data_IF_626368757149
#
_entry.id   IF_626368757149
#
_cell.length_a   1.000
_cell.length_b   1.000
_cell.length_c   1.000
_cell.angle_alpha   90.00
_cell.angle_beta   90.00
_cell.angle_gamma   90.00
#
_symmetry.space_group_name_H-M   'P 1'
#
loop_
_entity.id
_entity.type
_entity.pdbx_description
1 polymer ?
#
# COMPACT_ATOMS: atom_id res chain seq x y z
N UNK A 1 19.55 -17.91 19.74
CA UNK A 1 18.43 -18.17 18.93
C UNK A 1 18.51 -16.93 18.16
N UNK A 2 18.30 -16.56 16.88
CA UNK A 2 18.49 -15.50 16.21
C UNK A 2 17.37 -14.45 15.88
N UNK A 3 17.27 -12.86 16.88
CA UNK A 3 15.53 -13.03 16.46
C UNK A 3 15.25 -12.81 15.36
N UNK A 4 14.11 -13.04 15.07
CA UNK A 4 13.24 -13.09 13.87
C UNK A 4 13.54 -11.43 13.28
N UNK A 5 13.91 -11.54 11.77
CA UNK A 5 14.02 -9.92 11.21
C UNK A 5 12.64 -9.87 11.09
N UNK A 6 12.23 -8.61 11.49
CA UNK A 6 10.58 -8.17 10.89
C UNK A 6 10.58 -7.32 9.70
N UNK A 7 10.21 -7.68 8.88
CA UNK A 7 9.80 -6.80 7.28
C UNK A 7 8.91 -5.46 7.12
N UNK A 8 9.32 -4.31 7.56
CA UNK A 8 8.20 -3.54 7.34
C UNK A 8 8.69 -2.86 5.88
N UNK A 9 7.05 -2.55 5.52
CA UNK A 9 6.86 -1.65 4.12
C UNK A 9 6.13 -0.12 4.68
N UNK A 10 6.53 0.76 4.38
CA UNK A 10 5.81 2.24 4.38
C UNK A 10 5.31 3.09 3.11
N UNK A 11 3.95 3.09 3.09
CA UNK A 11 3.40 3.67 2.33
C UNK A 11 3.48 4.95 2.46
N UNK A 12 3.99 6.09 1.49
CA UNK A 12 3.99 7.79 1.36
C UNK A 12 2.73 8.19 0.91
N UNK A 13 1.79 8.55 1.38
CA UNK A 13 0.73 9.38 0.60
C UNK A 13 1.20 10.70 -0.03
N UNK A 14 1.43 10.88 -1.27
CA UNK A 14 1.58 12.08 -2.29
C UNK A 14 1.40 12.91 -1.30
N UNK A 15 1.82 14.71 -1.45
CA UNK A 15 1.99 16.06 -1.15
C UNK A 15 0.84 16.23 -1.39
N UNK A 16 0.38 16.28 -2.96
CA UNK A 16 -0.24 16.96 -3.73
C UNK A 16 -2.08 17.46 -4.02
N UNK A 17 -1.87 17.00 -2.72
CA UNK A 17 -3.55 16.95 -2.86
C UNK A 17 -4.38 18.47 -1.56
N UNK A 18 -4.51 19.62 -2.46
CA UNK A 18 -5.26 20.93 -2.32
C UNK A 18 -6.64 20.45 -1.35
N UNK A 19 -7.37 19.55 -1.88
CA UNK A 19 -8.58 19.00 -1.40
C UNK A 19 -8.34 17.36 -1.33
N UNK A 20 -9.41 16.91 -0.11
CA UNK A 20 -9.58 15.28 -0.26
C UNK A 20 -10.87 14.98 -1.04
N UNK A 21 -11.09 16.08 -1.81
CA UNK A 21 -12.19 15.44 -3.09
C UNK A 21 -11.60 15.11 -4.51
N UNK A 22 -9.97 15.26 -4.19
CA UNK A 22 -9.19 14.77 -5.47
C UNK A 22 -8.52 13.93 -5.64
N UNK A 23 -8.41 13.15 -4.13
CA UNK A 23 -7.60 12.35 -3.71
C UNK A 23 -7.38 10.90 -4.83
N UNK A 24 -6.21 10.66 -5.32
CA UNK A 24 -6.36 9.82 -6.74
C UNK A 24 -6.06 8.80 -5.96
N UNK A 25 -5.43 8.34 -4.76
CA UNK A 25 -5.46 7.27 -3.61
C UNK A 25 -6.76 6.45 -3.80
N UNK A 26 -8.17 7.62 -3.48
CA UNK A 26 -9.10 7.13 -3.43
C UNK A 26 -10.18 6.52 -4.78
N UNK A 27 -9.89 6.96 -5.71
CA UNK A 27 -10.03 6.05 -7.00
C UNK A 27 -10.41 4.87 -6.58
N UNK A 28 -11.66 4.35 -7.13
CA UNK A 28 -12.28 2.85 -7.07
C UNK A 28 -12.05 1.81 -8.61
N UNK A 29 -10.75 1.27 -8.38
CA UNK A 29 -10.60 0.11 -8.98
C UNK A 29 -11.56 -1.01 -8.88
N UNK A 30 -12.73 -1.28 -9.64
CA UNK A 30 -13.57 -2.67 -9.86
C UNK A 30 -13.77 -2.87 -8.20
N UNK A 31 -14.11 -1.52 -7.43
CA UNK A 31 -14.82 -1.83 -6.04
C UNK A 31 -13.80 -1.87 -4.77
N UNK A 32 -12.25 -1.39 -4.95
CA UNK A 32 -11.23 -1.03 -4.31
C UNK A 32 -10.68 0.44 -4.83
N UNK A 33 -10.14 0.54 -3.76
CA UNK A 33 -9.45 2.05 -4.16
C UNK A 33 -8.13 1.98 -4.50
N UNK A 34 -7.57 2.42 -4.77
CA UNK A 34 -6.21 2.46 -5.16
C UNK A 34 -5.06 2.30 -4.11
N UNK A 35 -5.47 2.86 -3.11
CA UNK A 35 -5.16 2.93 -1.56
C UNK A 35 -4.74 1.58 -1.21
N UNK A 36 -6.45 0.63 -1.38
CA UNK A 36 -6.53 -0.62 -0.44
C UNK A 36 -5.11 -1.39 -1.56
N UNK A 37 -5.53 -1.31 -2.72
CA UNK A 37 -4.78 -2.38 -3.93
C UNK A 37 -3.57 -2.30 -3.50
N UNK A 38 -2.43 -1.12 -3.39
CA UNK A 38 -1.65 -1.19 -3.17
C UNK A 38 -1.23 -1.76 -1.65
N UNK A 39 -1.54 -1.23 -0.78
CA UNK A 39 -1.76 -1.92 0.72
C UNK A 39 -1.49 -3.13 0.63
N UNK A 40 -2.70 -4.03 0.36
CA UNK A 40 -2.99 -5.27 0.26
C UNK A 40 -2.13 -6.36 -1.12
N UNK A 41 -0.96 -5.33 -1.52
CA UNK A 41 -0.20 -6.13 -2.65
C UNK A 41 1.08 -6.34 -1.64
N UNK A 42 1.17 -5.26 -0.28
CA UNK A 42 2.48 -5.89 0.26
C UNK A 42 1.98 -6.75 1.57
N UNK A 43 0.98 -6.78 1.66
CA UNK A 43 0.45 -7.46 3.30
C UNK A 43 1.60 -8.89 3.09
N UNK A 44 1.51 -9.65 1.71
CA UNK A 44 1.57 -11.06 1.87
C UNK A 44 3.46 -10.55 1.76
N UNK A 45 3.86 -9.75 1.92
CA UNK A 45 5.27 -9.93 1.68
C UNK A 45 6.05 -8.97 3.42
N UNK A 46 5.60 -8.17 3.64
CA UNK A 46 5.68 -7.79 4.96
C UNK A 46 4.56 -8.18 6.20
N UNK A 47 5.53 -7.80 7.16
CA UNK A 47 4.86 -8.43 8.78
C UNK A 47 4.31 -7.58 9.03
N UNK A 48 5.03 -5.81 8.80
CA UNK A 48 4.03 -4.77 9.10
C UNK A 48 3.44 -3.87 8.01
N UNK A 49 3.11 -3.12 6.91
CA UNK A 49 2.58 -2.35 6.28
C UNK A 49 1.91 -0.84 7.57
N UNK A 50 2.67 0.35 6.95
CA UNK A 50 2.64 1.45 8.18
C UNK A 50 2.20 2.49 6.51
N UNK A 51 1.18 3.31 6.89
CA UNK A 51 0.66 4.28 5.90
C UNK A 51 1.54 6.04 6.98
N UNK A 52 1.77 6.91 6.04
CA UNK A 52 2.47 8.26 6.46
C UNK A 52 1.39 9.17 5.44
N UNK A 53 0.42 9.65 6.25
CA UNK A 53 -0.33 10.91 5.73
C UNK A 53 0.15 12.17 5.93
N UNK A 54 -0.58 13.40 5.45
CA UNK A 54 -0.42 14.61 5.46
C UNK A 54 -1.58 15.70 6.26
N UNK A 55 -2.56 14.97 6.92
CA UNK A 55 -3.92 15.46 7.46
C UNK A 55 -4.14 14.37 8.47
N UNK A 56 -4.92 14.87 9.45
CA UNK A 56 -5.89 13.98 10.50
C UNK A 56 -7.30 13.77 9.42
N UNK A 57 -7.25 14.33 8.39
CA UNK A 57 -8.71 14.10 7.52
C UNK A 57 -8.32 12.88 6.67
N UNK A 58 -7.20 12.58 6.33
CA UNK A 58 -6.34 12.15 5.60
C UNK A 58 -6.48 10.61 6.18
N UNK A 59 -5.77 10.62 7.50
CA UNK A 59 -5.95 9.58 7.92
C UNK A 59 -7.32 9.01 8.81
N UNK A 60 -8.53 9.81 9.36
CA UNK A 60 -9.59 9.19 9.49
C UNK A 60 -10.01 8.39 7.88
N UNK A 61 -10.15 9.00 6.77
CA UNK A 61 -10.24 8.17 6.12
C UNK A 61 -9.67 7.03 5.33
N UNK A 62 -8.03 6.89 5.38
CA UNK A 62 -7.13 6.10 5.09
C UNK A 62 -7.56 4.85 6.30
N UNK A 63 -7.62 5.22 7.51
CA UNK A 63 -7.97 4.52 8.62
C UNK A 63 -9.23 4.00 8.55
N UNK A 64 -9.91 4.44 8.04
CA UNK A 64 -11.14 3.84 7.82
C UNK A 64 -11.12 2.28 7.07
N UNK A 65 -10.69 3.14 5.77
CA UNK A 65 -10.25 1.74 4.39
C UNK A 65 -9.50 0.42 4.86
N UNK A 66 -8.58 0.62 5.36
CA UNK A 66 -7.16 0.21 6.05
C UNK A 66 -6.95 -0.44 7.51
N UNK A 67 -8.15 -0.14 8.42
CA UNK A 67 -7.85 -0.07 9.68
C UNK A 67 -6.87 0.73 10.58
N UNK A 68 -5.89 0.39 11.44
CA UNK A 68 -5.24 1.15 12.30
C UNK A 68 -3.46 1.39 12.01
N UNK A 69 -3.38 1.30 10.62
CA UNK A 69 -2.17 1.47 10.60
C UNK A 69 -1.75 2.65 9.68
N UNK A 70 -2.02 4.21 10.11
CA UNK A 70 -2.09 5.22 9.39
C UNK A 70 -1.48 6.01 10.53
N UNK A 71 -0.64 6.91 9.82
CA UNK A 71 -0.39 7.67 11.17
C UNK A 71 0.15 9.59 10.15
N UNK A 72 0.14 10.38 10.98
CA UNK A 72 -0.11 11.85 10.28
C UNK A 72 1.79 12.25 10.79
N UNK A 73 1.86 12.72 9.38
CA UNK A 73 2.96 13.68 8.93
C UNK A 73 3.08 15.28 9.91
N UNK A 74 3.38 15.35 10.76
CA UNK A 74 2.75 15.95 11.74
C UNK A 74 4.11 17.40 11.74
N UNK A 75 5.11 17.77 10.63
CA UNK A 75 5.82 18.29 10.65
C UNK A 75 4.99 19.43 10.08
N UNK A 76 5.73 20.75 10.19
CA UNK A 76 5.30 21.73 9.51
C UNK A 76 5.53 22.22 8.13
N UNK A 77 6.72 21.65 7.78
CA UNK A 77 6.54 21.81 6.63
C UNK A 77 6.87 20.25 5.84
N UNK A 78 5.39 20.12 4.76
CA UNK A 78 5.39 18.44 4.38
C UNK A 78 5.79 18.41 3.38
N UNK A 79 6.65 17.61 3.05
CA UNK A 79 6.87 17.03 1.91
C UNK A 79 7.85 15.61 1.83
N UNK A 80 7.97 15.00 1.14
CA UNK A 80 8.44 13.87 1.14
C UNK A 80 9.58 13.55 2.33
N UNK A 81 10.48 14.24 2.41
CA UNK A 81 11.66 14.00 3.19
C UNK A 81 11.18 13.73 4.76
N UNK A 82 10.06 14.83 4.93
CA UNK A 82 9.77 15.23 6.20
C UNK A 82 8.38 13.49 7.05
N UNK A 83 7.98 13.15 5.84
CA UNK A 83 7.18 11.83 5.93
C UNK A 83 7.60 10.65 5.98
N UNK A 84 9.04 10.63 5.32
CA UNK A 84 10.25 9.70 5.08
C UNK A 84 10.59 9.69 6.66
N UNK A 85 10.64 11.17 7.34
CA UNK A 85 11.58 10.45 8.81
C UNK A 85 10.43 10.65 9.23
N UNK A 86 8.76 10.78 9.54
CA UNK A 86 8.06 10.54 10.31
C UNK A 86 7.95 8.91 10.39
N UNK A 87 8.12 8.27 8.98
CA UNK A 87 8.25 6.74 8.88
C UNK A 87 9.18 6.23 9.64
N UNK A 88 10.45 6.85 9.74
CA UNK A 88 11.95 5.89 10.32
C UNK A 88 11.61 6.24 11.27
N UNK A 89 11.17 7.76 12.18
CA UNK A 89 10.98 7.74 13.72
C UNK A 89 9.53 6.54 14.12
N UNK A 90 8.95 6.64 13.40
CA UNK A 90 8.00 5.35 14.28
C UNK A 90 8.88 3.79 13.98
N UNK A 91 9.89 3.60 13.17
CA UNK A 91 9.79 2.10 12.81
C UNK A 91 11.40 2.14 14.06
N UNK A 92 12.30 2.89 14.41
CA UNK A 92 13.28 2.91 15.00
C UNK A 92 13.49 2.14 15.93
N UNK A 93 12.54 1.93 16.81
CA UNK A 93 11.87 1.66 18.12
C UNK A 93 11.56 -0.15 18.48
N UNK A 94 10.86 -0.69 17.23
CA UNK A 94 10.01 -1.86 16.64
C UNK A 94 10.94 -2.70 17.03
N UNK A 95 11.22 -3.66 17.61
CA UNK A 95 11.81 -5.27 18.03
C UNK A 95 12.14 -5.64 16.09
N UNK A 96 13.25 -6.12 16.49
CA UNK A 96 13.33 -6.97 15.04
C UNK A 96 13.50 -5.91 13.61
N UNK A 97 13.18 -4.81 13.62
CA UNK A 97 13.42 -3.71 12.70
C UNK A 97 14.68 -3.72 12.60
N UNK A 98 15.19 -3.70 10.79
CA UNK A 98 16.67 -3.32 10.47
C UNK A 98 16.38 -2.52 9.71
N UNK A 99 15.58 -2.79 8.60
CA UNK A 99 15.36 -2.47 7.08
C UNK A 99 13.84 -1.70 7.25
N UNK A 100 13.55 -0.17 6.54
CA UNK A 100 12.31 -0.19 5.50
C UNK A 100 12.18 -0.61 4.14
N UNK A 101 11.23 -0.72 3.24
CA UNK A 101 10.92 -0.62 2.54
C UNK A 101 10.30 0.43 2.48
N UNK A 102 10.13 1.72 1.07
CA UNK A 102 9.45 2.57 0.74
C UNK A 102 8.64 2.25 -0.31
N UNK A 103 7.19 3.08 -0.38
CA UNK A 103 6.93 2.62 -1.74
C UNK A 103 5.73 3.90 -1.31
N UNK A 104 4.81 4.14 -2.46
CA UNK A 104 3.44 5.40 -2.27
C UNK A 104 2.21 5.30 -2.78
N UNK A 105 1.45 5.30 -1.98
CA UNK A 105 -0.10 4.75 -1.95
C UNK A 105 -0.90 4.90 -3.20
N UNK A 106 -0.09 5.39 -4.48
CA UNK A 106 -0.32 5.70 -5.60
C UNK A 106 -0.11 4.30 -6.49
N UNK A 107 0.61 3.36 -6.20
CA UNK A 107 1.60 2.63 -6.78
C UNK A 107 0.35 1.05 -7.06
N UNK A 108 -0.55 1.17 -7.67
CA UNK A 108 -1.82 -0.21 -7.70
C UNK A 108 -0.97 -1.28 -8.26
N UNK A 109 -0.24 -0.97 -9.48
CA UNK A 109 0.48 -2.49 -10.34
C UNK A 109 1.49 -2.77 -9.58
N UNK A 110 1.72 -2.77 -8.21
CA UNK A 110 2.70 -3.72 -7.34
C UNK A 110 3.15 -4.86 -8.04
N UNK A 111 4.76 -5.47 -8.29
CA UNK A 111 4.85 -6.91 -8.15
C UNK A 111 5.77 -7.43 -7.11
N UNK A 112 5.14 -8.27 -6.54
CA UNK A 112 5.92 -8.88 -5.25
C UNK A 112 7.27 -9.96 -5.71
N UNK A 113 7.50 -10.08 -7.17
CA UNK A 113 9.08 -10.75 -7.81
C UNK A 113 10.04 -9.29 -7.09
N UNK A 114 9.21 -8.44 -7.71
CA UNK A 114 10.48 -7.26 -8.03
C UNK A 114 10.39 -6.47 -6.81
N UNK A 115 9.69 -6.20 -5.97
CA UNK A 115 9.87 -6.01 -4.23
C UNK A 115 10.74 -7.48 -3.67
N UNK A 116 9.91 -8.26 -3.85
CA UNK A 116 11.41 -9.14 -3.13
C UNK A 116 12.93 -9.80 -3.73
N UNK A 117 13.19 -9.18 -5.00
CA UNK A 117 14.76 -9.19 -5.55
C UNK A 117 15.34 -7.21 -5.18
N UNK A 118 13.99 -6.77 -4.80
CA UNK A 118 15.09 -5.34 -3.85
C UNK A 118 15.33 -6.16 -2.77
N UNK A 119 14.38 -6.68 -2.01
CA UNK A 119 14.51 -6.99 -0.58
C UNK A 119 16.18 -8.12 -0.57
N UNK A 120 16.05 -8.84 -1.42
CA UNK A 120 16.89 -10.32 -1.13
C UNK A 120 18.32 -9.82 -1.59
N UNK A 121 18.45 -8.19 -2.30
CA UNK A 121 19.76 -7.37 -2.43
C UNK A 121 20.30 -6.96 -1.04
N UNK A 122 19.48 -6.82 0.27
CA UNK A 122 19.86 -6.70 1.34
C UNK A 122 21.63 -6.89 1.71
N UNK A 123 22.19 -6.69 2.47
CA UNK A 123 23.44 -6.71 3.22
C UNK A 123 23.96 -5.94 4.24
N UNK A 124 24.20 -6.71 5.21
CA UNK A 124 25.20 -6.18 6.70
C UNK A 124 25.48 -4.73 6.46
N UNK A 125 26.34 -4.74 5.39
CA UNK A 125 27.08 -3.18 4.78
C UNK A 125 26.06 -2.40 3.90
N UNK A 126 25.77 -2.51 2.95
CA UNK A 126 24.47 -1.20 2.54
C UNK A 126 23.65 -0.70 3.46
N UNK A 127 23.40 0.77 3.57
CA UNK A 127 22.47 1.43 3.90
C UNK A 127 21.26 1.29 3.15
N UNK A 128 21.54 1.48 2.13
CA UNK A 128 20.47 1.55 0.94
C UNK A 128 20.06 0.27 -0.10
N UNK A 129 19.17 -0.11 -0.75
CA UNK A 129 19.10 -0.68 -2.30
C UNK A 129 17.99 0.34 -2.82
N UNK A 130 18.01 0.83 -4.14
CA UNK A 130 17.58 2.24 -4.44
C UNK A 130 17.73 1.30 -6.28
N UNK A 131 16.63 1.01 -6.78
CA UNK A 131 16.53 1.08 -8.26
C UNK A 131 17.11 2.00 -8.64
N UNK A 132 17.55 2.13 -9.73
CA UNK A 132 18.15 3.30 -10.75
C UNK A 132 18.07 2.75 -12.30
N UNK A 133 17.58 3.52 -12.89
CA UNK A 133 17.57 3.55 -14.56
C UNK A 133 19.02 4.01 -15.32
N UNK A 134 18.75 3.51 -16.44
CA UNK A 134 20.55 3.66 -17.46
C UNK A 134 20.85 5.17 -17.50
N UNK A 135 19.68 5.98 -17.66
CA UNK A 135 20.04 7.46 -17.26
C UNK A 135 20.89 8.13 -15.70
N UNK A 136 20.59 7.76 -15.06
CA UNK A 136 21.29 7.89 -13.39
C UNK A 136 19.74 8.18 -12.70
N UNK A 137 19.01 8.10 -13.20
CA UNK A 137 17.27 8.53 -12.13
C UNK A 137 17.33 7.08 -11.32
N UNK A 138 16.84 7.55 -10.24
CA UNK A 138 16.49 6.75 -9.04
C UNK A 138 15.31 6.78 -8.21
N UNK A 139 14.94 5.52 -8.05
CA UNK A 139 13.21 5.31 -7.45
C UNK A 139 13.59 5.65 -5.80
N UNK A 140 14.06 6.23 -5.03
CA UNK A 140 13.89 7.13 -3.65
C UNK A 140 12.99 6.43 -3.06
N UNK A 141 11.99 6.66 -3.20
CA UNK A 141 10.26 6.29 -2.58
C UNK A 141 9.83 5.06 -3.28
N UNK A 142 10.92 4.04 -3.56
CA UNK A 142 10.29 2.84 -4.40
C UNK A 142 11.78 1.53 -3.67
N UNK A 143 12.31 1.80 -2.28
CA UNK A 143 13.83 1.79 -2.49
C UNK A 143 13.44 0.64 -0.53
N UNK A 144 14.51 0.21 -0.47
CA UNK A 144 14.87 -0.42 1.15
C UNK A 144 15.90 0.66 1.47
N UNK A 145 15.62 0.09 3.15
CA UNK A 145 16.64 1.35 3.62
C UNK A 145 16.64 1.08 4.82
N UNK A 146 18.23 0.67 5.36
CA UNK A 146 18.41 0.42 6.44
C UNK A 146 17.89 1.62 7.71
N UNK A 147 17.05 1.85 8.75
CA UNK A 147 16.32 2.46 9.52
C UNK A 147 17.29 3.52 10.05
N UNK A 148 18.78 3.25 10.84
CA UNK A 148 19.37 4.25 11.61
C UNK A 148 20.09 4.69 11.05
N UNK A 149 20.91 4.23 9.98
CA UNK A 149 21.73 5.14 8.56
C UNK A 149 20.26 6.41 8.30
N UNK A 150 19.35 5.62 7.81
CA UNK A 150 18.15 6.25 6.91
C UNK A 150 18.01 7.43 7.74
N UNK A 151 17.64 7.35 9.05
CA UNK A 151 17.12 8.30 9.82
C UNK A 151 18.18 9.43 10.22
N UNK A 152 19.43 9.27 10.07
CA UNK A 152 20.92 10.07 10.44
C UNK A 152 20.91 11.27 9.28
N UNK A 153 20.86 10.46 7.78
CA UNK A 153 21.15 11.17 7.03
C UNK A 153 20.11 11.99 6.56
N UNK A 154 18.12 11.99 7.15
CA UNK A 154 17.27 12.58 6.22
C UNK A 154 17.39 13.40 7.64
N UNK A 155 17.62 13.37 8.56
CA UNK A 155 17.41 14.25 9.63
C UNK A 155 18.47 15.29 9.47
N UNK A 156 19.90 15.29 8.99
CA UNK A 156 20.38 15.67 8.71
C UNK A 156 20.40 16.54 7.14
N UNK A 157 19.57 16.01 6.08
CA UNK A 157 19.47 17.25 4.93
C UNK A 157 18.19 17.84 5.29
N UNK A 158 16.98 17.24 6.13
CA UNK A 158 15.73 18.35 6.68
C UNK A 158 16.52 19.90 7.56
N UNK A 159 17.45 19.58 8.16
CA UNK A 159 18.50 20.50 8.71
C UNK A 159 18.91 21.14 7.75
N UNK A 160 19.25 21.24 6.58
CA UNK A 160 19.91 21.59 5.85
C UNK A 160 18.66 21.79 4.56
N UNK A 161 17.62 22.29 4.78
CA UNK A 161 16.24 22.36 4.48
C UNK A 161 16.30 21.50 2.60
N UNK A 162 16.68 20.72 2.87
CA UNK A 162 15.91 19.52 1.97
C UNK A 162 14.42 19.19 1.61
N UNK A 163 13.69 18.86 0.98
CA UNK A 163 12.52 18.21 0.70
C UNK A 163 12.56 17.34 -0.09
N UNK A 164 13.15 16.93 -0.33
CA UNK A 164 13.16 15.25 -1.23
C UNK A 164 14.66 14.03 -0.45
N UNK A 165 13.52 12.74 -0.65
CA UNK A 165 14.32 11.89 -0.35
C UNK A 165 15.50 11.91 -1.15
N UNK A 166 15.46 12.00 -2.43
CA UNK A 166 16.42 12.16 -3.46
C UNK A 166 17.60 13.02 -2.80
N UNK A 167 17.51 14.23 -2.48
CA UNK A 167 18.38 15.12 -2.31
C UNK A 167 19.37 14.35 -0.62
N UNK A 168 18.42 13.85 0.14
CA UNK A 168 18.87 13.29 1.36
C UNK A 168 19.61 12.09 1.18
N UNK A 169 19.98 11.16 0.34
CA UNK A 169 21.02 10.19 -0.16
C UNK A 169 22.28 10.88 -0.44
N UNK A 170 22.75 12.53 -0.47
CA UNK A 170 23.93 13.02 -0.27
C UNK A 170 24.78 12.41 1.18
N UNK A 171 23.86 12.48 1.89
CA UNK A 171 24.37 12.23 3.39
C UNK A 171 24.08 10.78 3.73
N UNK A 172 23.92 10.03 3.00
CA UNK A 172 23.61 8.69 3.15
C UNK A 172 25.00 7.41 2.87
N UNK A 173 25.74 6.89 3.72
CA UNK A 173 26.93 6.24 3.07
C UNK A 173 26.31 4.51 2.64
N UNK A 174 27.29 4.49 1.54
CA UNK A 174 26.62 2.71 1.00
C UNK A 174 25.75 2.54 0.77
N UNK A 175 25.21 3.68 -0.41
CA UNK A 175 24.14 3.20 -1.04
C UNK A 175 24.32 1.91 -2.48
N UNK A 176 23.82 1.00 -2.53
CA UNK A 176 23.69 0.03 -3.24
C UNK A 176 22.35 0.37 -4.76
N UNK A 177 23.44 0.51 -5.65
CA UNK A 177 22.27 1.39 -6.72
C UNK A 177 22.09 0.11 -7.32
N UNK A 178 20.16 -0.62 -7.79
CA UNK A 178 19.98 -2.05 -8.41
C UNK A 178 19.76 -1.33 -9.95
N UNK A 179 20.27 -1.87 -10.65
CA UNK A 179 20.08 -1.53 -12.03
C UNK A 179 18.93 -1.90 -12.40
N UNK A 180 17.96 -1.38 -13.17
CA UNK A 180 16.77 -1.16 -13.62
C UNK A 180 16.19 -2.79 -14.74
N UNK A 181 17.71 -2.92 -15.36
CA UNK A 181 18.00 -4.09 -16.28
C UNK A 181 17.85 -5.32 -15.57
N UNK A 182 17.91 -5.42 -14.08
CA UNK A 182 17.57 -6.82 -13.23
C UNK A 182 16.50 -6.84 -12.78
N UNK A 183 15.87 -5.69 -12.68
CA UNK A 183 14.28 -5.51 -12.24
C UNK A 183 13.48 -6.23 -13.41
N UNK A 184 13.91 -5.95 -14.66
CA UNK A 184 13.06 -5.99 -16.05
C UNK A 184 13.04 -8.05 -16.11
N UNK A 185 14.10 -8.20 -15.66
CA UNK A 185 13.83 -9.89 -15.69
C UNK A 185 12.82 -10.44 -14.56
N UNK A 186 11.96 -10.05 -13.40
CA UNK A 186 11.18 -10.55 -12.82
C UNK A 186 9.68 -9.36 -12.94
N UNK A 187 9.85 -7.66 -13.38
CA UNK A 187 9.02 -7.30 -13.90
C UNK A 187 9.04 -6.57 -15.13
N UNK A 188 8.73 -7.70 -16.93
CA UNK A 188 9.70 -6.86 -17.48
C UNK A 188 8.73 -6.05 -18.07
N UNK A 189 7.49 -4.89 -18.05
CA UNK A 189 7.03 -3.69 -17.73
C UNK A 189 7.08 -2.88 -17.05
N UNK A 190 7.80 -3.15 -15.77
CA UNK A 190 8.24 -2.08 -14.78
C UNK A 190 7.19 -1.35 -14.06
N UNK A 191 5.93 -2.73 -13.99
CA UNK A 191 4.39 -2.13 -13.44
C UNK A 191 4.92 -1.54 -11.88
N UNK A 192 6.13 -1.91 -11.13
CA UNK A 192 6.14 -1.85 -9.61
C UNK A 192 6.02 -0.19 -9.12
N UNK A 193 6.69 0.27 -10.54
CA UNK A 193 7.18 2.11 -10.70
C UNK A 193 6.01 2.47 -11.13
N UNK A 194 4.99 1.87 -11.75
CA UNK A 194 3.89 2.82 -12.17
C UNK A 194 3.35 3.40 -11.16
N UNK A 195 3.45 4.87 -11.63
CA UNK A 195 2.15 5.76 -10.34
C UNK A 195 1.02 6.13 -11.47
N UNK A 196 -0.33 6.11 -10.36
CA UNK A 196 -1.30 6.88 -10.60
C UNK A 196 -1.81 8.44 -10.46
N UNK A 197 -0.99 8.95 -11.83
CA UNK A 197 -1.25 10.65 -11.26
C UNK A 197 -2.10 11.32 -12.17
N UNK A 198 -2.69 10.52 -12.96
CA UNK A 198 -3.82 11.25 -14.09
C UNK A 198 -4.77 10.34 -14.32
N UNK A 199 -5.96 10.82 -14.81
CA UNK A 199 -7.03 10.11 -15.45
C UNK A 199 -6.19 8.96 -16.80
N UNK A 200 -5.50 9.23 -17.05
CA UNK A 200 -5.26 7.91 -18.45
C UNK A 200 -4.26 7.58 -17.52
N UNK A 201 -3.52 7.68 -16.93
CA UNK A 201 -3.03 6.24 -15.35
C UNK A 201 -3.81 5.64 -14.91
N UNK A 202 -4.99 5.98 -14.07
CA UNK A 202 -6.06 5.20 -13.77
C UNK A 202 -6.88 4.18 -14.97
N UNK A 203 -7.12 4.51 -16.43
CA UNK A 203 -7.67 3.62 -17.00
C UNK A 203 -6.57 2.91 -17.29
N UNK A 204 -5.31 2.78 -17.41
CA UNK A 204 -4.27 1.95 -17.53
C UNK A 204 -4.10 1.08 -16.45
N UNK A 205 -4.59 1.54 -15.40
CA UNK A 205 -4.07 0.58 -14.05
C UNK A 205 -5.12 -0.35 -14.34
N UNK A 206 -6.60 0.65 -14.10
CA UNK A 206 -7.28 -0.09 -14.35
C UNK A 206 -7.53 -1.58 -15.57
N UNK A 207 -7.18 -1.56 -17.01
CA UNK A 207 -6.88 -2.45 -18.00
C UNK A 207 -6.26 -3.33 -17.58
N UNK A 208 -4.91 -2.72 -16.65
CA UNK A 208 -3.93 -4.12 -16.59
C UNK A 208 -4.19 -4.66 -14.87
N UNK A 209 -5.34 -4.30 -14.32
CA UNK A 209 -5.81 -5.01 -13.00
C UNK A 209 -6.85 -5.92 -13.45
N UNK A 210 -7.56 -5.58 -14.17
CA UNK A 210 -8.64 -6.31 -15.13
C UNK A 210 -8.28 -7.90 -14.84
N UNK A 211 -6.84 -8.92 -15.25
CA UNK A 211 -7.85 -10.03 -15.40
C UNK A 211 -7.64 -10.90 -14.14
N UNK A 212 -7.02 -10.34 -13.17
CA UNK A 212 -7.45 -10.77 -11.64
C UNK A 212 -8.47 -10.87 -11.00
N UNK A 213 -8.49 -9.16 -10.89
CA UNK A 213 -10.19 -8.96 -10.14
C UNK A 213 -11.34 -8.36 -11.03
N UNK A 214 -11.02 -9.09 -12.35
CA UNK A 214 -12.38 -9.57 -13.47
C UNK A 214 -13.06 -11.18 -13.13
N UNK A 215 -12.41 -11.72 -12.54
CA UNK A 215 -12.59 -13.06 -12.11
C UNK A 215 -13.09 -12.75 -10.99
N UNK A 216 -12.99 -12.34 -9.43
CA UNK A 216 -13.34 -11.74 -9.05
C UNK A 216 -14.87 -11.14 -8.97
N UNK A 217 -14.92 -10.45 -9.93
CA UNK A 217 -15.78 -9.58 -10.40
C UNK A 217 -17.00 -10.24 -10.89
N UNK A 218 -16.46 -11.35 -12.14
CA UNK A 218 -17.36 -11.98 -12.64
C UNK A 218 -18.33 -12.85 -11.83
N UNK A 219 -17.22 -13.54 -10.99
CA UNK A 219 -17.95 -14.26 -9.90
C UNK A 219 -18.31 -13.39 -8.71
N UNK A 220 -18.63 -12.33 -8.46
CA UNK A 220 -19.58 -11.44 -7.90
C UNK A 220 -20.90 -11.00 -8.59
N UNK A 221 -20.82 -10.85 -9.98
CA UNK A 221 -21.56 -10.72 -10.78
C UNK A 221 -22.87 -11.75 -10.95
N UNK A 222 -22.36 -12.94 -11.18
CA UNK A 222 -22.67 -14.44 -11.15
C UNK A 222 -23.42 -14.80 -9.39
N UNK A 223 -22.96 -14.20 -8.52
CA UNK A 223 -23.67 -13.74 -7.39
C UNK A 223 -24.48 -12.65 -7.43
N UNK A 224 -25.45 -12.63 -8.29
CA UNK A 224 -26.65 -11.71 -8.71
C UNK A 224 -27.79 -11.90 -7.79
N UNK A 225 -28.42 -13.08 -7.53
CA UNK A 225 -29.35 -14.35 -7.60
C UNK A 225 -28.97 -14.48 -6.08
N UNK A 226 -29.78 -14.64 -5.14
CA UNK A 226 -30.32 -15.01 -4.13
C UNK A 226 -29.56 -14.39 -2.73
N UNK A 227 -28.86 -13.53 -2.90
CA UNK A 227 -28.29 -12.77 -1.30
C UNK A 227 -29.42 -11.76 -1.37
N UNK A 228 -29.45 -12.58 -0.08
CA UNK A 228 -30.77 -11.98 1.19
C UNK A 228 -29.98 -11.40 2.78
N UNK A 229 -30.99 -10.52 2.61
CA UNK A 229 -30.66 -9.06 3.83
C UNK A 229 -31.27 -10.01 5.42
N UNK A 230 -30.45 -10.94 5.85
CA UNK A 230 -30.92 -11.94 6.86
C UNK A 230 -31.44 -11.22 7.97
N UNK A 231 -30.73 -9.85 8.25
CA UNK A 231 -31.11 -9.07 9.49
C UNK A 231 -30.69 -7.72 9.53
N UNK A 232 -31.09 -7.19 10.03
CA UNK A 232 -30.11 -5.65 10.51
C UNK A 232 -30.30 -5.21 11.78
N UNK A 233 -29.63 -4.47 12.26
CA UNK A 233 -29.02 -4.06 13.56
C UNK A 233 -28.82 -2.14 13.29
N UNK A 234 -28.99 -1.85 14.51
CA UNK A 234 -28.32 -0.04 14.49
C UNK A 234 -26.78 0.03 13.85
N UNK A 235 -26.33 -1.40 14.36
CA UNK A 235 -25.07 -0.89 13.55
C UNK A 235 -24.36 -1.94 13.01
N UNK A 236 -25.31 -3.13 12.30
CA UNK A 236 -24.62 -3.60 11.38
C UNK A 236 -25.09 -4.51 10.70
N UNK A 237 -25.40 -4.80 9.37
CA UNK A 237 -25.89 -5.11 7.97
C UNK A 237 -25.12 -6.51 7.68
N UNK A 238 -26.70 -7.93 7.89
CA UNK A 238 -26.01 -9.24 7.79
C UNK A 238 -27.07 -9.73 6.61
N UNK A 239 -25.62 -10.52 6.13
CA UNK A 239 -26.32 -10.57 4.62
C UNK A 239 -25.70 -12.37 4.15
N UNK A 240 -27.04 -12.69 3.58
CA UNK A 240 -25.96 -14.02 3.13
C UNK A 240 -25.93 -14.20 1.10
N UNK A 241 -24.64 -14.48 1.28
CA UNK A 241 -23.75 -14.48 0.17
C UNK A 241 -23.93 -15.85 -0.21
N UNK A 242 -24.57 -16.39 -1.67
CA UNK A 242 -24.27 -17.81 -2.20
C UNK A 242 -22.72 -17.75 -2.78
N UNK A 243 -22.28 -19.03 -2.17
CA UNK A 243 -20.60 -19.29 -3.03
C UNK A 243 -20.94 -20.56 -3.50
N UNK A 244 -19.59 -21.09 -4.31
CA UNK A 244 -19.67 -21.69 -5.14
C UNK A 244 -19.75 -23.10 -4.68
N UNK A 245 -19.36 -23.45 -3.11
CA UNK A 245 -19.73 -25.03 -2.17
C UNK A 245 -20.82 -24.53 -1.04
N UNK A 246 -20.62 -23.35 -0.19
CA UNK A 246 -21.51 -22.76 0.68
C UNK A 246 -21.71 -21.63 0.41
N UNK A 247 -22.74 -21.18 1.34
CA UNK A 247 -23.09 -19.99 1.58
C UNK A 247 -22.82 -19.48 2.69
N UNK A 248 -22.06 -18.03 2.91
CA UNK A 248 -21.23 -17.08 3.29
C UNK A 248 -21.83 -15.99 3.79
N UNK A 249 -21.65 -15.54 5.27
CA UNK A 249 -21.97 -14.45 5.98
C UNK A 249 -21.38 -13.17 5.57
N UNK A 250 -22.13 -12.13 5.21
CA UNK A 250 -20.77 -11.02 4.65
C UNK A 250 -21.92 -10.10 5.83
N UNK A 251 -21.16 -9.11 5.86
CA UNK A 251 -21.62 -8.17 7.15
C UNK A 251 -20.97 -6.98 6.55
N UNK A 252 -21.79 -5.98 6.93
CA UNK A 252 -21.36 -4.43 6.80
C UNK A 252 -21.66 -3.76 8.42
N UNK A 253 -20.75 -3.54 8.60
CA UNK A 253 -20.63 -2.82 9.84
C UNK A 253 -21.31 -0.80 9.43
N UNK A 254 -21.88 -0.39 9.55
CA UNK A 254 -22.52 0.86 9.37
C UNK A 254 -21.74 2.08 10.11
N UNK A 255 -21.19 1.64 11.48
CA UNK A 255 -20.36 2.81 12.40
C UNK A 255 -19.11 3.00 11.52
N UNK A 256 -18.42 1.70 11.17
CA UNK A 256 -17.28 1.85 10.73
C UNK A 256 -17.16 1.65 9.34
N UNK A 257 -18.10 1.39 8.31
CA UNK A 257 -18.66 1.63 7.07
C UNK A 257 -17.42 0.33 6.33
N UNK A 258 -17.45 -0.60 7.33
CA UNK A 258 -16.41 -1.78 6.55
C UNK A 258 -17.11 -2.89 6.23
N UNK A 259 -16.88 -4.15 5.18
CA UNK A 259 -17.28 -5.07 4.68
C UNK A 259 -16.71 -5.83 5.41
N UNK A 260 -17.10 -7.29 5.81
CA UNK A 260 -16.23 -8.54 6.18
C UNK A 260 -17.63 -9.97 5.71
N UNK A 261 -16.46 -10.73 5.55
CA UNK A 261 -17.49 -11.98 5.03
C UNK A 261 -16.54 -12.96 5.72
N UNK A 262 -16.90 -14.30 6.12
CA UNK A 262 -16.55 -15.76 6.38
C UNK A 262 -15.97 -16.02 5.58
N UNK A 263 -15.58 -16.39 4.41
CA UNK A 263 -14.92 -16.95 3.75
C UNK A 263 -13.69 -17.10 3.31
N UNK A 264 -12.47 -17.90 3.40
CA UNK A 264 -11.61 -17.99 3.39
C UNK A 264 -10.63 -16.93 2.57
N UNK A 265 -10.76 -16.80 1.33
CA UNK A 265 -10.32 -15.84 1.05
C UNK A 265 -10.01 -14.35 1.87
N UNK A 266 -11.31 -13.94 2.40
CA UNK A 266 -10.85 -12.53 3.32
C UNK A 266 -10.58 -12.61 4.53
N UNK A 267 -10.66 -13.62 5.21
CA UNK A 267 -9.93 -14.44 6.24
C UNK A 267 -8.44 -14.45 6.14
N UNK A 268 -8.06 -15.22 4.95
CA UNK A 268 -6.91 -15.37 4.98
C UNK A 268 -5.88 -14.01 4.29
N UNK A 269 -6.87 -13.43 3.50
CA UNK A 269 -5.77 -12.13 2.64
C UNK A 269 -6.14 -10.55 3.25
N UNK A 270 -7.42 -10.42 3.71
CA UNK A 270 -7.76 -9.06 3.74
C UNK A 270 -8.52 -8.21 2.93
N UNK A 271 -8.37 -8.75 2.08
CA UNK A 271 -8.73 -8.41 0.75
C UNK A 271 -10.62 -8.83 0.69
N UNK A 272 -11.35 -7.92 0.22
CA UNK A 272 -12.58 -8.11 -0.49
C UNK A 272 -12.61 -9.35 -1.43
N UNK A 273 -13.67 -9.89 -1.27
CA UNK A 273 -14.25 -11.08 -1.84
C UNK A 273 -15.21 -11.10 -2.62
N UNK A 274 -15.29 -12.11 -3.58
CA UNK A 274 -16.49 -12.01 -4.80
C UNK A 274 -17.70 -11.91 -4.16
N UNK A 275 -17.72 -12.31 -2.61
CA UNK A 275 -18.91 -12.32 -1.99
C UNK A 275 -19.30 -10.53 -1.35
N UNK A 276 -18.53 -10.21 -0.13
CA UNK A 276 -18.41 -8.64 -0.67
C UNK A 276 -18.93 -7.41 -1.85
N UNK A 277 -17.91 -7.88 -3.13
CA UNK A 277 -18.38 -7.30 -3.78
C UNK A 277 -19.34 -7.59 -4.22
N UNK A 278 -20.34 -8.43 -3.98
CA UNK A 278 -21.76 -8.93 -4.27
C UNK A 278 -22.62 -8.14 -3.92
N UNK A 279 -22.42 -7.98 -2.47
CA UNK A 279 -23.57 -7.58 -1.48
C UNK A 279 -22.75 -5.98 -1.86
N UNK A 280 -21.81 -5.49 -1.87
CA UNK A 280 -22.02 -4.02 -2.51
C UNK A 280 -22.92 -3.33 -3.33
N UNK A 281 -22.76 -4.19 -4.31
CA UNK A 281 -23.52 -4.16 -5.79
C UNK A 281 -25.29 -4.94 -5.04
N UNK A 282 -25.47 -5.28 -4.29
CA UNK A 282 -27.01 -5.79 -3.66
C UNK A 282 -28.07 -4.52 -3.26
N UNK A 283 -28.84 -4.32 -4.41
CA UNK A 283 -29.49 -3.03 -4.64
C UNK A 283 -31.44 -3.55 -3.19
N UNK A 284 -31.27 -4.78 -2.48
CA UNK A 284 -32.29 -4.56 -1.80
C UNK A 284 -31.97 -4.49 -0.52
#
# INVERSE_FOLDING_TARGET
MEAKKLKIAVLIANSDFTSLQNDKNLLQIYGESILQITYYKLKPIFDKVLVIVNSFDQQSIYSRQLGEDVLVNLNENKNELTAALTALNACKNIPGAEFVFFAKTNMPLLVKKAIELILGKQTAEQSAIIPQHSNGTIESLHALYKIKPALQAFERAANDEKETVAAALNYLPKISFLPMSEIIKVDPQLQSFFEVESEIDYQRAKEKLSGKIKTRIRKAEKIKTGIERERETETTIYLKVPGSEEEHEVLFNKRAKKWNCDCQHFVMKGTYCSHILAAQNFQG
#
